data_IF_740461241577
#
_entry.id   IF_740461241577
#
_cell.length_a   1.000
_cell.length_b   1.000
_cell.length_c   1.000
_cell.angle_alpha   90.00
_cell.angle_beta   90.00
_cell.angle_gamma   90.00
#
_symmetry.space_group_name_H-M   'P 1'
#
loop_
_entity.id
_entity.type
_entity.pdbx_description
1 polymer ?
#
# COMPACT_ATOMS: atom_id res chain seq x y z
N UNK A 1 -19.61 -39.95 -33.61
CA UNK A 1 -19.19 -38.66 -32.64
C UNK A 1 -20.41 -38.13 -31.91
N UNK A 2 -20.86 -38.98 -31.08
CA UNK A 2 -21.77 -37.90 -30.26
C UNK A 2 -21.31 -38.47 -28.67
N UNK A 3 -20.52 -39.58 -28.41
CA UNK A 3 -19.66 -39.07 -26.31
C UNK A 3 -18.72 -38.22 -26.39
N UNK A 4 -18.07 -37.74 -27.02
CA UNK A 4 -17.11 -36.36 -26.61
C UNK A 4 -18.09 -35.03 -26.47
N UNK A 5 -19.24 -35.04 -27.32
CA UNK A 5 -20.01 -33.23 -27.05
C UNK A 5 -20.76 -34.02 -25.58
N UNK A 6 -20.87 -34.91 -24.57
CA UNK A 6 -21.47 -34.94 -23.65
C UNK A 6 -20.57 -35.36 -22.59
N UNK A 7 -19.59 -35.45 -22.37
CA UNK A 7 -18.22 -35.24 -21.53
C UNK A 7 -18.07 -33.68 -21.44
N UNK A 8 -17.86 -33.12 -22.34
CA UNK A 8 -17.64 -31.72 -22.48
C UNK A 8 -18.76 -30.94 -21.77
N UNK A 9 -20.34 -30.78 -22.11
CA UNK A 9 -21.25 -30.57 -21.44
C UNK A 9 -21.30 -30.83 -19.98
N UNK A 10 -21.41 -31.61 -19.55
CA UNK A 10 -21.13 -32.31 -18.37
C UNK A 10 -20.23 -32.16 -17.07
N UNK A 11 -18.94 -31.25 -17.68
CA UNK A 11 -18.08 -30.61 -17.57
C UNK A 11 -18.21 -29.06 -17.23
N UNK A 12 -18.77 -28.34 -17.81
CA UNK A 12 -19.58 -27.09 -18.13
C UNK A 12 -20.44 -26.70 -17.18
N UNK A 13 -21.08 -28.14 -17.24
CA UNK A 13 -22.65 -28.30 -15.88
C UNK A 13 -22.40 -27.84 -14.22
N UNK A 14 -20.72 -28.78 -14.32
CA UNK A 14 -20.29 -29.21 -13.57
C UNK A 14 -19.93 -27.35 -12.48
N UNK A 15 -19.43 -26.91 -13.69
CA UNK A 15 -18.64 -25.56 -13.13
C UNK A 15 -19.68 -24.48 -12.93
N UNK A 16 -20.56 -24.45 -13.50
CA UNK A 16 -21.55 -23.70 -13.17
C UNK A 16 -22.11 -23.72 -12.10
N UNK A 17 -22.03 -24.88 -11.53
CA UNK A 17 -22.63 -25.69 -10.18
C UNK A 17 -21.62 -25.18 -8.83
N UNK A 18 -20.00 -25.09 -9.55
CA UNK A 18 -18.96 -24.81 -8.23
C UNK A 18 -19.18 -23.10 -8.70
N UNK A 19 -19.58 -22.38 -9.50
CA UNK A 19 -19.90 -21.10 -8.84
C UNK A 19 -21.04 -20.22 -8.99
N UNK A 20 -22.66 -21.21 -8.85
CA UNK A 20 -23.48 -21.32 -8.34
C UNK A 20 -24.11 -21.52 -6.96
N UNK A 21 -23.09 -21.46 -5.46
CA UNK A 21 -23.21 -21.79 -4.25
C UNK A 21 -23.30 -20.63 -3.25
N UNK A 22 -24.34 -20.58 -2.70
CA UNK A 22 -25.35 -19.60 -2.34
C UNK A 22 -24.37 -18.17 -2.10
N UNK A 23 -24.96 -17.18 -2.89
CA UNK A 23 -25.13 -16.00 -2.30
C UNK A 23 -26.25 -15.34 -1.83
N UNK A 24 -26.34 -15.71 -0.59
CA UNK A 24 -27.53 -15.17 0.00
C UNK A 24 -27.71 -14.77 1.63
N UNK A 25 -27.50 -13.68 2.06
CA UNK A 25 -27.98 -13.88 3.86
C UNK A 25 -27.54 -12.74 4.41
N UNK A 26 -27.55 -11.67 4.13
CA UNK A 26 -27.34 -10.78 5.83
C UNK A 26 -28.27 -11.01 6.83
N UNK A 27 -27.55 -12.39 7.52
CA UNK A 27 -28.60 -12.57 8.44
C UNK A 27 -28.16 -12.03 9.60
N UNK A 28 -29.13 -10.75 11.10
CA UNK A 28 -28.43 -9.88 11.67
C UNK A 28 -27.95 -10.94 12.72
N UNK A 29 -26.73 -11.25 13.11
CA UNK A 29 -26.36 -11.65 14.67
C UNK A 29 -25.28 -12.68 14.99
N UNK A 30 -24.45 -13.31 13.94
CA UNK A 30 -23.53 -13.70 13.95
C UNK A 30 -22.67 -13.07 13.39
N UNK A 31 -21.26 -12.24 14.36
CA UNK A 31 -19.77 -11.84 13.71
C UNK A 31 -19.29 -13.21 13.67
N UNK A 32 -18.43 -13.33 11.93
CA UNK A 32 -17.77 -13.93 11.57
C UNK A 32 -16.55 -14.22 12.65
N UNK A 33 -16.67 -15.60 12.88
CA UNK A 33 -14.68 -15.65 13.64
C UNK A 33 -14.01 -16.26 12.45
N UNK A 34 -13.27 -14.65 12.49
CA UNK A 34 -12.19 -14.85 11.66
C UNK A 34 -10.90 -15.84 11.59
N UNK A 35 -10.42 -16.57 10.60
CA UNK A 35 -9.65 -17.39 10.16
C UNK A 35 -8.11 -16.53 11.00
N UNK A 36 -7.78 -17.33 11.53
CA UNK A 36 -6.17 -16.97 12.12
C UNK A 36 -5.44 -16.03 11.05
N UNK A 37 -5.35 -16.72 9.33
CA UNK A 37 -4.87 -15.74 8.67
C UNK A 37 -5.27 -13.94 8.18
N UNK A 38 -7.02 -13.99 8.70
CA UNK A 38 -7.53 -12.77 8.47
C UNK A 38 -7.08 -12.30 9.74
N UNK A 39 -6.43 -12.62 11.12
CA UNK A 39 -6.45 -12.16 12.10
C UNK A 39 -5.12 -11.47 11.87
N UNK A 40 -3.91 -12.48 11.52
CA UNK A 40 -2.66 -11.99 10.76
C UNK A 40 -2.73 -10.84 9.61
N UNK A 41 -3.48 -10.93 8.61
CA UNK A 41 -3.28 -9.81 7.59
C UNK A 41 -4.04 -8.77 8.39
N UNK A 42 -4.85 -8.43 9.57
CA UNK A 42 -5.46 -7.60 10.14
C UNK A 42 -4.40 -6.49 10.71
N UNK A 43 -3.32 -7.37 11.17
CA UNK A 43 -1.91 -7.07 12.26
C UNK A 43 -1.71 -6.30 10.83
N UNK A 44 -1.00 -7.11 10.26
CA UNK A 44 -0.23 -6.60 8.71
C UNK A 44 -1.09 -5.39 8.24
N UNK A 45 -1.99 -5.03 8.05
CA UNK A 45 -2.81 -4.20 7.57
C UNK A 45 -2.82 -2.97 8.38
N UNK A 46 -2.80 -3.41 9.47
CA UNK A 46 -2.83 -2.59 10.78
C UNK A 46 -1.36 -1.76 11.23
N UNK A 47 -0.66 -2.66 10.55
CA UNK A 47 1.05 -2.28 10.66
C UNK A 47 1.63 -1.85 9.24
N UNK A 48 0.97 -1.96 8.39
CA UNK A 48 1.01 -0.90 6.85
C UNK A 48 0.47 0.54 7.27
N UNK A 49 -0.56 0.32 8.30
CA UNK A 49 -0.47 1.87 8.49
C UNK A 49 0.13 2.88 9.04
N UNK A 50 1.32 2.32 9.57
CA UNK A 50 2.75 2.87 10.01
C UNK A 50 3.43 3.73 8.47
N UNK A 51 3.57 2.49 7.73
CA UNK A 51 3.80 2.61 6.21
C UNK A 51 3.20 4.04 5.53
N UNK A 52 1.59 4.29 5.42
CA UNK A 52 1.21 5.27 5.06
C UNK A 52 1.76 6.72 5.56
N UNK A 53 2.85 6.93 6.51
CA UNK A 53 3.35 8.30 6.81
C UNK A 53 4.38 8.47 5.88
N UNK A 54 4.45 7.49 4.81
CA UNK A 54 5.14 8.02 3.28
C UNK A 54 4.56 8.82 2.63
N UNK A 55 3.02 8.94 2.44
CA UNK A 55 2.56 9.93 1.98
C UNK A 55 2.72 11.54 1.92
N UNK A 56 2.77 12.29 1.22
CA UNK A 56 3.33 13.82 1.08
C UNK A 56 2.02 14.31 1.60
N UNK A 57 0.89 13.59 2.83
CA UNK A 57 -0.23 13.98 3.15
C UNK A 57 -0.11 14.32 4.99
N UNK A 58 -0.60 15.33 5.36
CA UNK A 58 -0.64 16.08 6.95
C UNK A 58 -1.87 16.48 7.32
N UNK A 59 -2.24 15.96 8.48
CA UNK A 59 -3.52 16.57 8.87
C UNK A 59 -2.83 18.26 10.22
N UNK A 60 -4.19 18.66 10.05
CA UNK A 60 -3.89 20.04 10.93
C UNK A 60 -5.10 20.14 11.72
N UNK A 61 -5.42 20.34 13.05
CA UNK A 61 -6.46 20.81 13.92
C UNK A 61 -6.87 21.99 13.57
N UNK A 62 -8.04 22.63 13.24
CA UNK A 62 -8.21 23.99 13.02
C UNK A 62 -8.84 24.48 15.03
N UNK A 63 -9.02 25.53 14.69
CA UNK A 63 -9.50 26.27 15.78
C UNK A 63 -10.73 25.79 16.36
N UNK A 64 -11.58 25.37 15.28
CA UNK A 64 -13.20 24.85 15.54
C UNK A 64 -12.51 23.10 16.19
N UNK A 65 -11.26 22.66 16.45
CA UNK A 65 -10.89 21.21 17.11
C UNK A 65 -11.54 20.23 15.81
N UNK A 66 -11.42 20.55 14.56
CA UNK A 66 -11.82 19.49 13.69
C UNK A 66 -10.91 19.53 12.81
N UNK A 67 -10.47 17.95 12.98
CA UNK A 67 -9.01 17.62 11.94
C UNK A 67 -9.49 17.70 10.44
N UNK A 68 -8.52 18.68 9.61
CA UNK A 68 -8.44 18.88 8.41
C UNK A 68 -6.98 17.96 7.74
N UNK A 69 -7.27 17.43 6.79
CA UNK A 69 -6.53 16.87 5.51
C UNK A 69 -5.98 17.73 4.83
N UNK A 70 -4.50 17.68 4.69
CA UNK A 70 -4.11 18.20 3.19
C UNK A 70 -2.58 17.62 2.59
N UNK A 71 -2.40 18.31 1.30
CA UNK A 71 -1.00 17.78 0.31
C UNK A 71 0.44 18.50 1.10
N UNK A 72 1.17 17.97 1.48
CA UNK A 72 2.24 18.88 1.75
C UNK A 72 3.05 19.49 0.59
N UNK A 73 2.97 20.42 0.12
CA UNK A 73 4.12 21.40 -1.18
C UNK A 73 4.74 22.09 -0.51
N UNK A 74 5.57 22.84 -1.55
CA UNK A 74 7.00 23.45 -1.05
C UNK A 74 6.57 25.16 -0.55
N UNK A 75 4.87 25.46 0.02
CA UNK A 75 4.40 26.42 0.38
C UNK A 75 4.31 26.17 1.73
N UNK A 76 3.67 24.92 2.14
CA UNK A 76 3.24 24.52 3.20
C UNK A 76 1.57 23.63 3.20
N UNK A 77 0.96 23.36 3.42
CA UNK A 77 -0.29 22.77 3.62
C UNK A 77 -0.94 23.20 2.65
N UNK A 78 -1.67 22.21 1.53
CA UNK A 78 -2.79 22.36 0.77
C UNK A 78 -3.79 21.40 1.39
N UNK A 79 -4.72 22.49 2.17
CA UNK A 79 -5.73 21.75 2.64
C UNK A 79 -7.11 21.47 1.35
N UNK A 80 -7.32 20.25 1.25
CA UNK A 80 -8.86 19.67 0.83
C UNK A 80 -9.75 20.75 0.49
N UNK A 81 -9.87 20.28 1.46
CA UNK A 81 -11.64 21.23 2.00
C UNK A 81 -11.37 22.47 1.62
N UNK A 82 -10.53 23.35 0.73
CA UNK A 82 -10.10 24.72 0.26
C UNK A 82 -10.80 26.24 1.31
N UNK A 83 -11.08 25.73 2.67
CA UNK A 83 -12.25 26.62 3.97
C UNK A 83 -10.51 26.96 4.95
N UNK A 84 -9.82 26.78 4.90
CA UNK A 84 -8.70 27.54 5.69
C UNK A 84 -7.14 27.55 5.24
N UNK A 85 -6.49 28.28 5.29
CA UNK A 85 -5.00 28.40 4.76
C UNK A 85 -4.49 28.29 6.20
N UNK A 86 -3.37 27.73 6.25
CA UNK A 86 -2.18 27.25 7.38
C UNK A 86 -1.76 28.82 8.03
N UNK A 87 -1.72 29.28 9.04
CA UNK A 87 -0.76 30.53 9.30
C UNK A 87 0.08 30.10 8.88
N UNK A 88 1.03 31.32 8.51
CA UNK A 88 1.96 31.58 7.74
C UNK A 88 3.19 30.96 8.69
N UNK A 89 3.03 31.39 9.98
CA UNK A 89 3.82 30.93 10.92
C UNK A 89 3.81 29.28 11.00
N UNK A 90 2.86 28.63 11.10
CA UNK A 90 2.91 26.83 11.45
C UNK A 90 3.19 26.10 9.66
N UNK A 91 2.93 27.44 8.85
CA UNK A 91 3.13 27.42 7.00
C UNK A 91 4.38 25.88 6.92
N UNK A 92 5.79 26.54 7.46
CA UNK A 92 7.22 25.97 7.58
C UNK A 92 7.07 24.44 7.60
N UNK A 93 6.51 23.93 9.07
CA UNK A 93 6.34 22.91 9.40
C UNK A 93 6.14 21.89 8.64
N UNK A 94 4.64 22.00 7.85
CA UNK A 94 4.17 21.45 6.79
C UNK A 94 5.05 21.31 5.41
N UNK A 95 6.13 22.01 5.31
CA UNK A 95 6.62 22.06 3.59
C UNK A 95 7.27 20.45 3.42
N UNK A 96 7.54 20.28 2.13
CA UNK A 96 8.28 19.25 1.90
C UNK A 96 10.07 19.51 1.76
N UNK A 97 10.28 18.72 2.69
CA UNK A 97 11.38 18.42 3.32
C UNK A 97 12.36 17.69 2.36
N UNK A 98 13.51 17.31 2.39
CA UNK A 98 14.48 16.68 1.56
C UNK A 98 13.98 15.37 2.04
N UNK A 99 14.13 14.96 3.13
CA UNK A 99 13.69 13.54 4.05
C UNK A 99 12.57 12.92 2.89
N UNK A 100 11.52 13.64 2.52
CA UNK A 100 10.38 12.99 2.44
C UNK A 100 10.74 12.72 0.54
N UNK A 101 11.69 13.30 0.23
CA UNK A 101 12.08 12.92 -1.35
C UNK A 101 12.46 11.46 -1.11
N UNK A 102 13.59 10.99 -0.29
CA UNK A 102 14.38 10.56 0.23
C UNK A 102 13.72 9.11 0.08
N UNK A 103 12.42 9.66 1.37
CA UNK A 103 11.06 8.30 1.41
C UNK A 103 10.47 7.53 0.29
N UNK A 104 10.19 8.62 -0.71
CA UNK A 104 9.62 8.63 -1.45
C UNK A 104 10.51 7.66 -3.07
N UNK A 105 11.80 7.94 -3.90
CA UNK A 105 12.70 7.42 -3.90
C UNK A 105 12.89 5.91 -3.30
N UNK A 106 13.34 6.05 -2.20
CA UNK A 106 13.29 4.63 -1.72
C UNK A 106 11.81 3.77 -1.79
N UNK A 107 11.19 4.07 -1.44
CA UNK A 107 9.59 3.39 -2.28
C UNK A 107 9.66 3.06 -3.62
N UNK A 108 10.17 3.62 -4.33
CA UNK A 108 9.87 3.64 -6.15
C UNK A 108 11.01 2.58 -5.92
N UNK A 109 12.45 2.34 -5.26
CA UNK A 109 13.48 1.09 -5.23
C UNK A 109 12.98 -0.09 -5.11
N UNK A 110 12.14 0.08 -3.73
CA UNK A 110 11.27 -1.28 -3.26
C UNK A 110 10.46 -1.59 -4.06
N UNK A 111 9.20 -1.07 -5.24
CA UNK A 111 8.42 -1.43 -5.95
C UNK A 111 9.37 -1.71 -7.16
N UNK A 112 10.46 -1.11 -7.52
CA UNK A 112 10.67 -1.74 -8.99
C UNK A 112 11.71 -3.06 -8.59
N UNK A 113 12.43 -3.22 -7.28
CA UNK A 113 12.86 -4.48 -6.75
C UNK A 113 11.66 -5.61 -7.14
N UNK A 114 10.56 -5.47 -6.24
CA UNK A 114 9.93 -6.31 -6.12
C UNK A 114 9.48 -6.64 -7.48
N UNK A 115 9.12 -5.78 -8.64
CA UNK A 115 8.30 -5.74 -9.78
C UNK A 115 9.19 -6.32 -10.48
N UNK A 116 10.72 -6.82 -10.13
CA UNK A 116 11.89 -6.80 -10.90
C UNK A 116 12.23 -8.30 -10.64
N UNK A 117 11.36 -9.14 -9.10
CA UNK A 117 11.28 -10.49 -9.24
C UNK A 117 10.48 -11.06 -10.06
N UNK A 118 9.16 -10.67 -10.69
CA UNK A 118 8.31 -11.15 -11.07
C UNK A 118 8.89 -12.04 -12.49
N UNK A 119 9.01 -12.77 -13.01
CA UNK A 119 9.33 -13.51 -14.08
C UNK A 119 8.80 -12.66 -15.53
N UNK A 120 7.50 -12.69 -15.48
CA UNK A 120 6.65 -12.25 -16.63
C UNK A 120 7.24 -10.33 -16.99
N UNK A 121 7.80 -9.87 -15.71
CA UNK A 121 8.65 -8.64 -15.73
C UNK A 121 9.84 -8.16 -15.86
N UNK A 122 10.58 -9.30 -15.76
CA UNK A 122 11.78 -9.51 -16.07
C UNK A 122 11.86 -10.36 -17.36
N UNK A 123 11.02 -11.30 -17.62
CA UNK A 123 10.78 -11.62 -19.33
C UNK A 123 10.34 -10.59 -20.35
N UNK A 124 9.66 -9.56 -19.94
CA UNK A 124 9.43 -8.34 -20.87
C UNK A 124 10.28 -7.35 -21.50
N UNK A 125 11.15 -7.06 -20.21
CA UNK A 125 12.13 -5.70 -19.95
C UNK A 125 13.77 -6.89 -20.05
N UNK A 126 14.10 -7.41 -20.30
CA UNK A 126 15.27 -8.67 -20.47
C UNK A 126 15.37 -9.89 -20.98
N UNK A 127 15.02 -9.65 -21.84
CA UNK A 127 14.68 -11.11 -22.67
C UNK A 127 15.82 -11.85 -23.18
N UNK A 128 16.86 -11.28 -23.05
CA UNK A 128 18.31 -11.57 -23.54
C UNK A 128 18.80 -11.60 -22.04
N UNK A 129 18.75 -12.56 -21.16
CA UNK A 129 19.92 -12.33 -19.78
C UNK A 129 20.90 -13.21 -19.62
N UNK A 130 22.28 -12.74 -19.58
CA UNK A 130 23.83 -13.46 -18.90
C UNK A 130 23.47 -14.14 -17.57
N UNK A 131 24.14 -15.99 -17.42
CA UNK A 131 23.71 -16.20 -16.06
C UNK A 131 24.09 -15.00 -14.92
N UNK A 132 24.85 -14.14 -15.38
CA UNK A 132 25.41 -13.23 -13.99
C UNK A 132 24.39 -12.47 -13.71
N UNK A 133 23.94 -11.74 -14.70
CA UNK A 133 22.47 -11.09 -14.29
C UNK A 133 21.10 -11.16 -13.63
N UNK A 134 21.13 -13.20 -14.15
CA UNK A 134 20.12 -13.87 -13.38
C UNK A 134 20.73 -13.66 -11.94
N UNK A 135 21.73 -14.20 -10.95
CA UNK A 135 22.16 -13.82 -10.02
C UNK A 135 21.91 -12.93 -8.99
N UNK A 136 22.32 -11.53 -9.91
CA UNK A 136 22.19 -10.57 -8.97
C UNK A 136 20.29 -10.06 -8.90
N UNK A 137 20.04 -10.33 -9.65
CA UNK A 137 18.58 -9.76 -9.99
C UNK A 137 17.34 -10.50 -8.90
N UNK A 138 18.54 -11.94 -8.70
CA UNK A 138 17.41 -12.93 -7.55
C UNK A 138 17.80 -12.26 -6.25
N UNK A 139 19.11 -11.44 -6.02
CA UNK A 139 19.57 -11.49 -4.70
C UNK A 139 19.28 -9.68 -4.79
N UNK A 140 18.92 -8.84 -5.34
CA UNK A 140 18.77 -7.59 -5.87
C UNK A 140 17.03 -7.07 -4.84
N UNK A 141 16.32 -7.58 -4.45
CA UNK A 141 15.01 -7.43 -3.86
C UNK A 141 15.12 -7.53 -2.41
N UNK A 142 16.25 -8.76 -2.00
CA UNK A 142 16.04 -9.15 -0.62
C UNK A 142 17.31 -7.91 -0.35
N UNK A 143 17.93 -7.99 -0.88
CA UNK A 143 19.60 -6.69 -0.42
C UNK A 143 18.37 -5.40 -0.29
N UNK A 144 18.05 -4.72 -1.29
CA UNK A 144 16.66 -3.77 -1.29
C UNK A 144 16.25 -3.33 -0.17
N UNK A 145 15.07 -4.89 0.33
CA UNK A 145 14.44 -5.06 1.23
C UNK A 145 15.11 -5.00 2.58
N UNK A 146 16.26 -5.61 2.48
CA UNK A 146 17.12 -4.91 4.05
C UNK A 146 17.80 -3.79 4.22
N UNK A 147 17.93 -3.06 3.04
CA UNK A 147 18.74 -1.62 3.46
C UNK A 147 17.53 -0.85 3.79
N UNK A 148 16.51 -0.91 2.61
CA UNK A 148 15.47 -0.05 2.99
C UNK A 148 14.62 -0.20 4.47
N UNK A 149 14.64 -1.47 4.79
CA UNK A 149 13.90 -1.51 6.13
C UNK A 149 15.37 -0.54 7.21
N UNK A 150 16.33 -0.96 7.35
CA UNK A 150 17.15 -0.66 8.23
C UNK A 150 17.06 1.05 8.11
N UNK A 151 17.01 1.80 6.67
CA UNK A 151 17.25 3.16 6.87
C UNK A 151 15.33 3.43 7.14
N UNK A 152 14.67 3.19 6.72
CA UNK A 152 12.82 3.55 7.32
C UNK A 152 12.90 3.47 9.09
N UNK A 153 13.55 2.64 9.69
CA UNK A 153 13.62 2.41 11.15
C UNK A 153 14.71 3.73 11.68
N UNK A 154 15.74 3.94 10.69
CA UNK A 154 16.94 4.98 11.31
C UNK A 154 16.48 6.53 10.84
N UNK A 155 15.26 6.87 10.01
CA UNK A 155 14.67 7.66 9.48
C UNK A 155 13.34 7.84 9.49
N UNK A 156 12.56 7.70 10.24
CA UNK A 156 11.07 7.50 9.99
C UNK A 156 10.33 9.16 10.11
N UNK A 157 9.60 9.03 9.14
CA UNK A 157 8.80 9.86 8.61
C UNK A 157 8.12 10.67 10.18
N UNK A 158 7.87 11.72 9.83
CA UNK A 158 7.59 12.81 10.92
C UNK A 158 6.14 13.33 10.72
N UNK A 159 5.12 13.05 9.53
CA UNK A 159 4.20 13.47 9.22
C UNK A 159 3.28 12.45 9.75
N UNK A 160 1.90 13.69 10.00
CA UNK A 160 0.23 12.20 10.77
C UNK A 160 -0.10 12.43 9.20
N UNK A 161 -0.07 11.53 8.52
CA UNK A 161 -1.07 11.25 7.15
C UNK A 161 -2.27 10.45 8.36
N UNK A 162 -3.07 10.54 6.82
CA UNK A 162 -4.40 10.06 7.27
C UNK A 162 -4.71 8.85 7.69
N UNK A 163 -5.52 8.58 9.22
CA UNK A 163 -5.59 7.66 9.85
C UNK A 163 -4.32 7.66 11.15
N UNK A 164 -3.64 8.56 11.67
CA UNK A 164 -2.98 8.98 12.60
C UNK A 164 -3.75 9.88 13.37
N UNK A 165 -3.99 9.46 15.08
CA UNK A 165 -4.55 10.14 15.58
C UNK A 165 -3.34 11.29 15.87
N UNK A 166 -4.16 12.74 16.01
CA UNK A 166 -3.39 13.79 16.46
C UNK A 166 -3.69 13.81 17.89
N UNK A 167 -2.53 13.89 18.23
CA UNK A 167 -1.94 14.12 19.75
C UNK A 167 -2.99 15.30 20.88
N UNK A 168 -4.04 15.06 21.69
CA UNK A 168 -4.85 16.08 22.55
C UNK A 168 -3.40 17.09 22.79
N UNK A 169 -4.03 18.78 22.33
CA UNK A 169 -3.21 19.98 23.03
C UNK A 169 -3.83 20.11 24.33
#
# INVERSE_FOLDING_TARGET
MSAQNITANQAFATLEEQLQAPLLGDQPGLKPQKPPGQKAIRKTFKGTAHLANLLPTDSIRDERGKVRYGMATFRGLWIIDGSITVSPEDAPKYRIKFIDFFHAFMSVLVFGAVAMFDQNVINCFYPSRSEEAQEFLTALPVFVGIVCSIIFVVFPSKRHGIGFPLSRA
#
